data_IF_847232202377
#
_entry.id   IF_847232202377
#
_cell.length_a   1.000
_cell.length_b   1.000
_cell.length_c   1.000
_cell.angle_alpha   90.00
_cell.angle_beta   90.00
_cell.angle_gamma   90.00
#
_symmetry.space_group_name_H-M   'P 1'
#
loop_
_entity.id
_entity.type
_entity.pdbx_description
1 polymer ?
#
# COMPACT_ATOMS: atom_id res chain seq x y z
N UNK A 1 -14.04 -21.51 11.16
CA UNK A 1 -12.96 -21.74 10.05
C UNK A 1 -12.62 -20.94 8.79
N UNK A 2 -12.91 -19.54 9.10
CA UNK A 2 -12.72 -18.82 8.06
C UNK A 2 -12.84 -17.64 7.95
N UNK A 3 -12.42 -16.61 8.63
CA UNK A 3 -12.51 -15.63 9.65
C UNK A 3 -11.98 -14.61 8.37
N UNK A 4 -11.74 -14.55 7.23
CA UNK A 4 -11.25 -14.40 6.35
C UNK A 4 -12.26 -13.96 4.94
N UNK A 5 -12.88 -12.63 4.69
CA UNK A 5 -13.91 -12.29 3.44
C UNK A 5 -12.52 -11.35 2.72
N UNK A 6 -12.97 -12.01 1.12
CA UNK A 6 -12.32 -11.40 0.28
C UNK A 6 -13.03 -10.86 -1.16
N UNK A 7 -12.89 -9.43 -1.07
CA UNK A 7 -13.49 -9.24 -2.34
C UNK A 7 -12.69 -8.14 -3.48
N UNK A 8 -13.01 -8.32 -4.51
CA UNK A 8 -12.13 -8.09 -6.05
C UNK A 8 -12.95 -7.12 -6.35
N UNK A 9 -12.73 -6.02 -6.62
CA UNK A 9 -12.87 -4.91 -7.05
C UNK A 9 -11.72 -3.98 -8.07
N UNK A 10 -12.42 -4.64 -9.75
CA UNK A 10 -11.03 -4.71 -10.49
C UNK A 10 -10.03 -5.08 -10.32
N UNK A 11 -8.76 -4.14 -9.91
CA UNK A 11 -7.12 -4.72 -9.32
C UNK A 11 -7.42 -4.77 -8.42
N UNK A 12 -7.62 -4.42 -7.22
CA UNK A 12 -7.49 -4.02 -6.00
C UNK A 12 -8.53 -5.45 -5.28
N UNK A 13 -7.69 -5.50 -4.01
CA UNK A 13 -8.03 -7.20 -3.51
C UNK A 13 -8.38 -7.00 -1.95
N UNK A 14 -9.58 -6.39 -1.68
CA UNK A 14 -10.22 -6.25 -0.23
C UNK A 14 -10.05 -7.68 0.86
N UNK A 15 -9.37 -7.84 1.95
CA UNK A 15 -9.28 -8.95 2.48
C UNK A 15 -9.83 -8.66 4.06
N UNK A 16 -11.30 -9.01 4.67
CA UNK A 16 -11.48 -8.17 6.14
C UNK A 16 -10.87 -9.59 6.61
N UNK A 17 -10.53 -9.06 7.83
CA UNK A 17 -10.62 -10.08 8.91
C UNK A 17 -11.47 -9.94 9.81
N UNK A 18 -12.27 -11.09 10.43
CA UNK A 18 -13.45 -10.55 11.40
C UNK A 18 -13.08 -11.70 12.78
N UNK A 19 -11.69 -11.40 13.25
CA UNK A 19 -11.05 -12.31 14.41
C UNK A 19 -10.65 -11.43 15.55
N UNK A 20 -11.95 -10.27 16.48
CA UNK A 20 -11.66 -9.85 17.21
C UNK A 20 -10.70 -10.60 18.84
N UNK A 21 -10.86 -11.56 18.62
CA UNK A 21 -10.21 -12.49 19.83
C UNK A 21 -8.83 -12.30 19.25
N UNK A 22 -8.50 -12.20 18.19
CA UNK A 22 -6.95 -12.26 17.54
C UNK A 22 -6.61 -10.52 17.37
N UNK A 23 -7.09 -9.56 18.01
CA UNK A 23 -7.23 -8.29 17.23
C UNK A 23 -6.31 -8.52 16.18
N UNK A 24 -7.39 -9.25 15.26
CA UNK A 24 -7.05 -9.43 13.56
C UNK A 24 -5.66 -9.32 13.44
N UNK A 25 -4.74 -9.70 13.81
CA UNK A 25 -3.47 -10.29 14.16
C UNK A 25 -2.92 -11.51 12.87
N UNK A 26 -2.05 -11.44 11.80
CA UNK A 26 -1.81 -12.57 10.65
C UNK A 26 -1.31 -13.68 11.72
N UNK A 27 -1.79 -14.66 11.20
CA UNK A 27 -0.92 -16.00 12.45
C UNK A 27 -0.51 -16.64 10.51
N UNK A 28 0.41 -18.03 10.59
CA UNK A 28 0.80 -19.19 9.81
C UNK A 28 -0.19 -19.56 8.81
N UNK A 29 -1.59 -19.72 9.76
CA UNK A 29 -2.66 -20.47 9.20
C UNK A 29 -3.40 -19.70 7.94
N UNK A 30 -3.53 -18.58 8.51
CA UNK A 30 -3.58 -17.48 8.01
C UNK A 30 -3.20 -17.34 6.58
N UNK A 31 -1.63 -17.15 6.93
CA UNK A 31 -1.04 -17.03 5.55
C UNK A 31 -0.81 -17.83 4.50
N UNK A 32 -1.07 -19.29 4.99
CA UNK A 32 -0.92 -20.36 3.79
C UNK A 32 -2.80 -20.07 2.75
N UNK A 33 -3.67 -19.82 3.64
CA UNK A 33 -4.80 -19.41 3.43
C UNK A 33 -5.09 -18.98 2.14
N UNK A 34 -4.16 -17.23 2.46
CA UNK A 34 -3.91 -16.07 1.39
C UNK A 34 -2.97 -16.75 0.23
N UNK A 35 -2.16 -17.21 0.73
CA UNK A 35 -1.23 -17.81 -0.40
C UNK A 35 -1.71 -18.65 -1.42
N UNK A 36 -2.77 -19.48 -1.38
CA UNK A 36 -3.94 -20.43 -1.85
C UNK A 36 -4.82 -19.64 -2.34
N UNK A 37 -4.95 -18.89 -1.62
CA UNK A 37 -6.46 -18.21 -2.69
C UNK A 37 -5.96 -17.27 -3.58
N UNK A 38 -4.66 -16.54 -3.19
CA UNK A 38 -4.07 -15.79 -4.56
C UNK A 38 -2.96 -16.81 -5.84
N UNK A 39 -3.14 -17.87 -5.72
CA UNK A 39 -2.47 -19.13 -6.41
C UNK A 39 -4.03 -19.60 -7.72
N UNK A 40 -5.21 -19.62 -6.37
CA UNK A 40 -6.51 -19.30 -7.71
C UNK A 40 -6.99 -18.21 -7.89
N UNK A 41 -6.50 -16.80 -8.07
CA UNK A 41 -6.94 -16.05 -8.45
C UNK A 41 -6.73 -15.41 -10.21
N UNK A 42 -6.94 -14.70 -10.53
CA UNK A 42 -6.67 -14.34 -12.12
C UNK A 42 -5.11 -13.89 -12.16
N UNK A 43 -4.54 -14.72 -12.13
CA UNK A 43 -2.90 -14.60 -12.04
C UNK A 43 -2.44 -14.37 -13.62
N UNK A 44 -3.30 -14.14 -14.48
CA UNK A 44 -2.56 -13.81 -15.64
C UNK A 44 -3.19 -12.28 -15.84
N UNK A 45 -4.36 -12.12 -15.07
CA UNK A 45 -4.52 -10.32 -15.13
C UNK A 45 -3.54 -9.76 -14.52
N UNK A 46 -3.00 -10.40 -13.12
CA UNK A 46 -2.21 -9.80 -12.59
C UNK A 46 -0.25 -9.89 -12.62
N UNK A 47 -0.32 -10.88 -13.91
CA UNK A 47 1.16 -11.11 -14.66
C UNK A 47 1.14 -9.72 -15.28
N UNK A 48 -0.32 -9.79 -16.21
CA UNK A 48 0.08 -8.80 -17.52
C UNK A 48 0.02 -7.57 -16.93
N UNK A 49 -0.58 -6.98 -15.58
CA UNK A 49 -0.46 -5.75 -14.95
C UNK A 49 0.67 -5.50 -14.47
N UNK A 50 1.78 -6.80 -14.09
CA UNK A 50 3.22 -6.36 -13.42
C UNK A 50 4.15 -6.08 -14.95
N UNK A 51 4.02 -6.43 -16.01
CA UNK A 51 4.11 -6.49 -17.12
C UNK A 51 3.91 -5.23 -17.73
N UNK A 52 3.38 -3.89 -17.30
CA UNK A 52 2.47 -2.67 -18.07
C UNK A 52 3.76 -2.17 -16.94
N UNK A 53 4.16 -2.34 -15.89
CA UNK A 53 4.85 -1.11 -15.38
C UNK A 53 6.31 -1.08 -16.05
N UNK A 54 6.56 -0.35 -15.87
CA UNK A 54 8.18 -0.25 -16.79
C UNK A 54 9.13 -0.91 -15.42
N UNK A 55 10.08 -1.41 -15.62
CA UNK A 55 10.95 -2.45 -14.29
C UNK A 55 10.49 -1.72 -13.37
N UNK A 56 10.80 -2.68 -12.13
CA UNK A 56 10.13 -2.39 -10.58
C UNK A 56 11.51 -1.05 -10.30
N UNK A 57 12.74 -1.41 -10.75
CA UNK A 57 14.17 -0.38 -10.63
C UNK A 57 13.72 0.71 -10.73
N UNK A 58 13.75 1.22 -12.39
CA UNK A 58 13.11 2.18 -12.81
C UNK A 58 11.94 3.37 -12.29
N UNK A 59 11.26 2.78 -11.83
CA UNK A 59 9.82 3.18 -11.11
C UNK A 59 10.31 3.32 -9.33
N UNK A 60 11.61 2.43 -8.97
CA UNK A 60 11.89 2.83 -7.49
C UNK A 60 12.82 3.86 -7.96
N UNK A 61 14.06 3.84 -8.75
CA UNK A 61 14.84 5.47 -9.55
C UNK A 61 13.58 6.50 -9.37
N UNK A 62 12.42 6.47 -10.35
CA UNK A 62 11.90 7.51 -10.76
C UNK A 62 10.95 8.06 -9.51
N UNK A 63 10.85 6.94 -8.42
CA UNK A 63 10.23 7.58 -6.97
C UNK A 63 11.18 7.81 -5.79
N UNK A 64 12.16 8.11 -6.13
CA UNK A 64 13.13 8.09 -5.30
C UNK A 64 13.37 9.67 -5.52
N UNK A 65 14.18 9.71 -6.47
CA UNK A 65 14.18 11.39 -7.07
C UNK A 65 12.79 12.00 -6.63
N UNK A 66 11.71 11.77 -6.64
CA UNK A 66 10.42 12.62 -6.63
C UNK A 66 10.30 12.50 -5.22
N UNK A 67 10.24 11.89 -4.01
CA UNK A 67 10.89 11.89 -2.63
C UNK A 67 11.65 12.94 -2.52
N UNK A 68 13.23 12.74 -2.98
CA UNK A 68 14.03 14.06 -2.24
C UNK A 68 13.96 15.06 -2.98
N UNK A 69 13.01 15.40 -4.28
CA UNK A 69 12.54 16.71 -4.28
C UNK A 69 11.18 16.99 -3.66
N UNK A 70 10.27 16.66 -3.08
CA UNK A 70 9.23 16.41 -2.26
C UNK A 70 10.14 17.03 -1.13
N UNK A 71 10.90 16.23 0.04
CA UNK A 71 11.76 16.20 0.96
C UNK A 71 12.64 17.68 0.67
N UNK A 72 12.73 18.33 -0.01
CA UNK A 72 13.50 19.42 -0.25
C UNK A 72 12.65 20.28 -0.35
N UNK A 73 11.27 20.52 -0.45
CA UNK A 73 10.34 22.02 -0.56
C UNK A 73 10.19 22.61 0.53
N UNK A 74 9.53 24.21 -0.13
CA UNK A 74 8.62 24.50 1.03
C UNK A 74 7.37 23.91 2.22
N UNK A 75 7.11 23.25 1.35
CA UNK A 75 5.96 22.41 2.20
C UNK A 75 5.81 21.44 2.35
N UNK A 76 7.04 20.78 2.50
CA UNK A 76 7.57 19.27 3.46
C UNK A 76 8.27 20.10 4.46
N UNK A 77 9.04 21.02 4.42
CA UNK A 77 9.27 22.40 5.72
C UNK A 77 8.30 22.24 6.58
N UNK A 78 7.21 23.26 6.20
CA UNK A 78 6.27 24.28 7.13
C UNK A 78 5.45 22.50 7.15
N UNK A 79 4.87 21.53 6.24
CA UNK A 79 4.53 20.51 7.38
C UNK A 79 5.15 19.40 8.24
N UNK A 80 6.84 19.54 8.64
CA UNK A 80 7.34 19.04 9.39
C UNK A 80 7.14 20.13 10.68
N UNK A 81 7.25 21.08 10.42
CA UNK A 81 6.79 22.25 11.51
C UNK A 81 5.49 22.21 12.04
N UNK A 82 4.33 22.09 11.34
CA UNK A 82 3.11 22.44 11.36
C UNK A 82 2.67 20.93 11.76
N UNK A 83 3.56 19.91 11.87
CA UNK A 83 3.11 18.62 12.91
C UNK A 83 3.89 18.99 14.16
N UNK A 84 4.90 18.94 14.09
CA UNK A 84 5.39 18.82 15.76
C UNK A 84 4.99 20.67 16.55
N UNK A 85 4.35 21.52 16.15
CA UNK A 85 3.56 22.09 16.66
C UNK A 85 1.66 22.14 16.54
N UNK A 86 1.74 20.75 16.67
CA UNK A 86 0.34 20.49 15.83
C UNK A 86 -0.72 21.52 15.73
N UNK A 87 -0.85 22.21 14.61
CA UNK A 87 -1.17 23.10 13.76
C UNK A 87 -1.63 22.66 12.47
N UNK A 88 -2.04 23.29 12.19
CA UNK A 88 -2.91 23.23 10.14
C UNK A 88 -1.14 23.33 9.57
N UNK A 89 -0.85 22.75 8.34
CA UNK A 89 0.33 23.50 7.62
C UNK A 89 -0.59 24.39 6.41
N UNK A 90 0.32 25.54 6.17
CA UNK A 90 -0.19 26.20 4.96
C UNK A 90 0.83 25.48 3.86
N UNK A 91 0.89 24.91 2.92
CA UNK A 91 1.21 24.45 1.64
C UNK A 91 0.60 25.18 0.74
N UNK A 92 2.03 25.63 0.16
CA UNK A 92 1.73 26.77 -1.46
C UNK A 92 1.81 26.08 -2.45
N UNK A 93 2.37 24.70 -2.81
CA UNK A 93 2.33 23.98 -3.58
C UNK A 93 3.75 24.11 -4.42
N UNK A 94 4.90 24.43 -4.07
CA UNK A 94 6.33 25.15 -4.48
C UNK A 94 7.41 24.32 -3.80
#
# INVERSE_FOLDING_TARGET
MNDLRVELDGGLVRLTRDRPAALNAPDVVLAEALAQRLERGPTRASGRIRGLVRSLAELLDTEHEAVLACAASADFREGREAFFARRAPHCEGR
#
